data_IF_293576349350
#
_entry.id   IF_293576349350
#
_cell.length_a   1.000
_cell.length_b   1.000
_cell.length_c   1.000
_cell.angle_alpha   90.00
_cell.angle_beta   90.00
_cell.angle_gamma   90.00
#
_symmetry.space_group_name_H-M   'P 1'
#
loop_
_entity.id
_entity.type
_entity.pdbx_description
1 polymer ?
#
# COMPACT_ATOMS: atom_id res chain seq x y z
N UNK A 1 5.45 -13.33 8.31
CA UNK A 1 6.47 -12.52 9.36
C UNK A 1 5.53 -11.25 8.83
N UNK A 2 5.69 -10.74 9.82
CA UNK A 2 4.67 -9.48 10.24
C UNK A 2 6.18 -8.11 9.98
N UNK A 3 7.22 -8.38 9.01
CA UNK A 3 8.38 -7.15 9.05
C UNK A 3 7.83 -5.84 8.51
N UNK A 4 6.97 -5.89 7.35
CA UNK A 4 6.46 -4.92 6.49
C UNK A 4 5.75 -4.47 7.38
N UNK A 5 4.82 -4.35 8.29
CA UNK A 5 3.86 -4.04 9.44
C UNK A 5 4.35 -3.22 10.61
N UNK A 6 6.00 -4.02 10.82
CA UNK A 6 6.21 -3.63 12.21
C UNK A 6 7.41 -2.52 11.38
N UNK A 7 8.06 -2.30 10.69
CA UNK A 7 8.66 -1.69 9.52
C UNK A 7 8.13 -0.10 9.47
N UNK A 8 7.02 -0.61 9.21
CA UNK A 8 5.64 0.63 9.14
C UNK A 8 5.37 1.31 10.32
N UNK A 9 4.76 0.46 11.12
CA UNK A 9 4.30 1.33 12.32
C UNK A 9 5.73 1.55 13.39
N UNK A 10 6.91 1.22 12.49
CA UNK A 10 7.87 2.44 13.39
C UNK A 10 8.56 3.33 12.63
N UNK A 11 8.38 3.20 11.58
CA UNK A 11 8.19 4.96 10.54
C UNK A 11 7.33 5.24 11.25
N UNK A 12 5.99 4.84 11.41
CA UNK A 12 4.65 6.22 11.13
C UNK A 12 4.68 6.65 13.17
N UNK A 13 4.94 5.58 13.72
CA UNK A 13 5.12 6.37 14.89
C UNK A 13 5.99 7.25 15.77
N UNK A 14 7.24 6.93 15.11
CA UNK A 14 8.71 7.89 15.13
C UNK A 14 8.31 9.26 14.83
N UNK A 15 7.91 9.05 13.09
CA UNK A 15 7.55 10.50 12.52
C UNK A 15 6.65 11.30 13.20
N UNK A 16 5.63 10.89 14.13
CA UNK A 16 4.36 11.28 14.77
C UNK A 16 4.18 11.24 15.70
N UNK A 17 5.65 11.53 16.41
CA UNK A 17 5.95 10.67 18.28
C UNK A 17 5.37 10.77 19.21
N UNK A 18 4.20 9.13 18.63
CA UNK A 18 3.42 8.87 19.12
C UNK A 18 4.08 8.34 20.52
N UNK A 19 3.05 8.50 21.89
CA UNK A 19 3.73 8.19 23.23
C UNK A 19 3.60 7.03 23.52
N UNK A 20 4.98 6.65 24.17
CA UNK A 20 5.14 5.16 23.91
C UNK A 20 5.60 4.09 23.21
N UNK A 21 5.42 4.39 22.00
CA UNK A 21 5.86 4.13 20.95
C UNK A 21 6.81 4.65 20.05
N UNK A 22 7.29 5.45 20.12
CA UNK A 22 8.36 6.18 19.16
C UNK A 22 9.30 5.83 19.83
N UNK A 23 10.34 5.06 18.46
CA UNK A 23 11.53 5.39 18.63
C UNK A 23 12.44 5.95 19.30
N UNK A 24 12.04 7.48 18.97
CA UNK A 24 13.25 8.43 19.12
C UNK A 24 12.41 8.91 21.08
N UNK A 25 12.79 8.37 21.83
CA UNK A 25 11.98 8.47 23.25
C UNK A 25 13.39 9.12 23.79
N UNK A 26 13.44 9.73 25.42
CA UNK A 26 14.26 10.57 26.08
C UNK A 26 15.57 9.51 26.08
N UNK A 27 15.73 7.93 26.26
CA UNK A 27 16.51 6.92 27.15
C UNK A 27 17.25 7.18 25.61
N UNK A 28 16.70 6.98 24.07
CA UNK A 28 17.46 6.55 23.33
C UNK A 28 18.59 8.02 22.96
N UNK A 29 18.02 9.03 23.21
CA UNK A 29 18.09 10.52 23.34
C UNK A 29 19.50 10.29 24.27
N UNK A 30 19.67 10.11 25.05
CA UNK A 30 20.78 9.66 26.53
C UNK A 30 21.91 8.68 26.01
N UNK A 31 21.45 7.91 24.88
CA UNK A 31 22.28 7.11 24.67
C UNK A 31 23.49 7.58 23.57
N UNK A 32 22.38 8.75 22.66
CA UNK A 32 23.29 8.95 21.90
C UNK A 32 24.86 8.75 21.87
N UNK A 33 25.21 9.98 22.65
CA UNK A 33 26.51 10.57 22.85
C UNK A 33 27.42 9.70 23.36
N UNK A 34 27.09 8.26 23.17
CA UNK A 34 28.03 7.57 23.68
C UNK A 34 27.73 6.36 22.38
N UNK A 35 26.95 6.60 21.73
CA UNK A 35 26.93 5.56 20.38
C UNK A 35 26.78 6.15 18.57
N UNK A 36 26.78 7.21 19.13
CA UNK A 36 26.07 7.71 17.53
C UNK A 36 26.64 9.23 17.81
N UNK A 37 27.82 9.42 16.51
CA UNK A 37 28.01 11.03 17.07
C UNK A 37 26.39 11.90 15.96
N UNK A 38 25.37 11.85 16.76
CA UNK A 38 24.76 13.01 15.83
C UNK A 38 24.58 14.32 17.62
N UNK A 39 25.31 15.52 17.21
CA UNK A 39 25.17 16.82 18.03
C UNK A 39 23.69 17.00 18.35
N UNK A 40 23.13 17.54 16.95
CA UNK A 40 22.03 17.77 16.97
C UNK A 40 20.53 17.15 17.53
N UNK A 41 20.81 16.11 17.69
CA UNK A 41 19.76 15.47 18.45
C UNK A 41 19.91 15.27 19.75
N UNK A 42 21.18 15.34 20.59
CA UNK A 42 21.61 15.29 21.94
C UNK A 42 20.34 16.16 23.04
N UNK A 43 20.28 16.40 23.76
CA UNK A 43 19.98 16.62 25.07
C UNK A 43 20.71 17.75 25.35
N UNK A 44 20.41 19.09 25.45
CA UNK A 44 21.25 20.30 26.16
C UNK A 44 21.12 19.97 27.19
N UNK A 45 22.20 20.80 28.19
CA UNK A 45 22.53 20.82 29.40
C UNK A 45 21.16 21.39 30.23
N UNK A 46 20.20 21.59 29.64
CA UNK A 46 18.77 22.61 30.38
C UNK A 46 18.12 21.90 30.27
N UNK A 47 18.14 20.44 29.74
CA UNK A 47 17.15 19.45 29.69
C UNK A 47 16.52 19.93 28.20
N UNK A 48 16.30 20.68 27.70
CA UNK A 48 15.45 20.69 26.25
C UNK A 48 15.61 19.49 25.32
N UNK A 49 15.07 18.47 24.84
CA UNK A 49 15.48 17.78 23.66
C UNK A 49 14.62 18.56 22.50
N UNK A 50 15.71 18.71 21.39
CA UNK A 50 15.89 19.17 20.14
C UNK A 50 14.79 18.24 19.28
N UNK A 51 13.61 19.15 18.44
CA UNK A 51 13.15 18.56 17.63
C UNK A 51 13.95 17.35 16.10
N UNK A 52 13.93 17.02 16.53
CA UNK A 52 14.43 16.31 14.97
C UNK A 52 14.02 16.74 13.41
N UNK A 53 14.55 16.55 12.60
CA UNK A 53 14.11 16.45 11.60
C UNK A 53 13.20 16.11 10.58
N UNK A 54 13.19 14.59 10.81
CA UNK A 54 12.18 13.64 10.95
C UNK A 54 10.71 13.46 11.70
N UNK A 55 10.74 14.50 12.43
CA UNK A 55 9.86 14.70 13.28
C UNK A 55 8.62 15.87 12.92
N UNK A 56 7.14 15.03 12.62
CA UNK A 56 6.11 15.99 11.73
C UNK A 56 5.90 17.15 13.13
N UNK A 57 5.53 18.49 12.43
CA UNK A 57 4.65 19.43 13.57
C UNK A 57 3.29 19.00 13.51
N UNK A 58 2.84 19.74 14.47
CA UNK A 58 1.02 19.28 14.61
C UNK A 58 0.14 20.02 13.37
N UNK A 59 0.89 20.88 12.53
CA UNK A 59 0.39 21.55 11.50
C UNK A 59 0.09 20.32 10.22
N UNK A 60 1.94 19.93 9.88
CA UNK A 60 1.66 18.90 8.85
C UNK A 60 1.20 17.35 9.20
N UNK A 61 1.03 17.20 10.60
CA UNK A 61 0.11 16.05 10.81
C UNK A 61 -1.15 16.12 10.79
N UNK A 62 -1.81 17.31 10.68
CA UNK A 62 -3.43 17.79 10.48
C UNK A 62 -3.53 17.56 8.71
N UNK A 63 -2.55 17.97 7.74
CA UNK A 63 -2.29 18.04 6.59
C UNK A 63 -2.35 16.72 6.41
N UNK A 64 -1.19 15.85 6.55
CA UNK A 64 -1.38 14.16 6.39
C UNK A 64 -2.47 13.69 6.75
N UNK A 65 -3.50 13.66 7.82
CA UNK A 65 -4.51 12.85 8.18
C UNK A 65 -5.79 13.47 7.78
N UNK A 66 -5.62 14.68 7.47
CA UNK A 66 -6.97 15.25 6.13
C UNK A 66 -6.88 14.81 5.11
N UNK A 67 -5.58 14.71 4.73
CA UNK A 67 -5.59 14.40 3.41
C UNK A 67 -5.38 12.79 2.90
N UNK A 68 -4.97 11.30 4.17
CA UNK A 68 -5.87 10.54 4.44
C UNK A 68 -7.12 10.27 4.31
N UNK A 69 -7.58 11.06 5.44
CA UNK A 69 -9.40 10.77 5.55
C UNK A 69 -10.49 11.52 4.66
N UNK A 70 -9.78 12.48 3.44
CA UNK A 70 -10.10 12.80 2.72
C UNK A 70 -10.11 12.00 1.24
N UNK A 71 -9.17 12.52 0.70
CA UNK A 71 -8.28 12.39 -0.72
C UNK A 71 -7.92 10.87 -0.88
N UNK A 72 -7.10 10.05 0.24
CA UNK A 72 -6.67 8.67 -0.16
C UNK A 72 -8.23 7.58 -0.21
N UNK A 73 -8.21 7.44 -1.69
CA UNK A 73 -9.23 6.51 -2.08
C UNK A 73 -8.49 5.18 -2.84
N UNK A 74 -9.13 3.85 -2.67
CA UNK A 74 -8.47 2.67 -3.40
C UNK A 74 -9.86 2.18 -3.82
N UNK A 75 -9.61 1.14 -4.96
CA UNK A 75 -10.60 0.23 -5.58
C UNK A 75 -11.55 -0.33 -4.46
N UNK A 76 -12.58 -0.61 -4.34
CA UNK A 76 -13.16 -1.52 -3.58
C UNK A 76 -12.34 -3.43 -3.21
N UNK A 77 -12.23 -3.54 -1.89
CA UNK A 77 -11.57 -4.72 -1.74
C UNK A 77 -10.47 -4.46 -1.51
N UNK A 78 -9.88 -3.62 -2.16
CA UNK A 78 -8.24 -3.55 -2.02
C UNK A 78 -7.99 -3.21 -0.45
N UNK A 79 -8.06 -2.29 -0.12
CA UNK A 79 -7.62 -2.00 1.17
C UNK A 79 -8.49 -1.43 2.55
N UNK A 80 -8.41 -1.74 3.58
CA UNK A 80 -9.60 -1.13 4.59
C UNK A 80 -9.46 0.45 4.60
N UNK A 81 -11.02 1.30 4.81
CA UNK A 81 -10.99 2.32 4.90
C UNK A 81 -10.25 3.19 5.73
N UNK A 82 -8.82 3.48 5.36
CA UNK A 82 -7.78 4.23 5.95
C UNK A 82 -8.26 5.25 6.93
N UNK A 83 -9.42 6.36 6.27
CA UNK A 83 -9.87 7.49 7.55
C UNK A 83 -10.46 7.06 8.31
N UNK A 84 -10.83 5.69 8.85
CA UNK A 84 -10.98 5.42 10.04
C UNK A 84 -10.47 4.38 10.70
N UNK A 85 -8.71 4.82 10.42
CA UNK A 85 -7.75 4.24 11.06
C UNK A 85 -7.38 5.84 11.59
N UNK A 86 -7.71 6.79 11.27
CA UNK A 86 -7.05 8.06 11.76
C UNK A 86 -7.65 8.61 12.96
N UNK A 87 -7.04 8.20 14.19
CA UNK A 87 -7.19 8.19 15.64
C UNK A 87 -6.83 10.08 16.14
N UNK A 88 -8.06 10.78 15.95
CA UNK A 88 -8.31 11.91 16.68
C UNK A 88 -7.10 13.29 16.01
N UNK A 89 -6.33 12.70 14.90
CA UNK A 89 -5.44 13.20 13.88
C UNK A 89 -4.15 13.25 14.74
N UNK A 90 -3.79 12.45 15.40
CA UNK A 90 -2.36 12.25 15.93
C UNK A 90 -1.55 10.98 15.85
N UNK A 91 -2.31 10.17 15.18
CA UNK A 91 -1.41 8.58 15.15
C UNK A 91 -2.81 7.88 14.33
N UNK A 92 -1.83 6.26 13.84
CA UNK A 92 -3.28 5.63 13.02
C UNK A 92 -3.19 4.83 13.77
N UNK A 93 -4.29 4.23 13.92
CA UNK A 93 -4.57 2.93 15.02
C UNK A 93 -5.68 1.80 14.13
N UNK A 94 -5.70 0.75 14.19
CA UNK A 94 -6.88 -0.44 13.98
C UNK A 94 -6.12 -0.97 12.83
N UNK A 95 -4.95 -0.36 11.77
CA UNK A 95 -4.92 -0.66 10.59
C UNK A 95 -4.44 -2.51 11.15
N UNK A 96 -4.56 -3.25 10.14
CA UNK A 96 -4.15 -4.27 9.26
C UNK A 96 -3.22 -4.23 9.29
N UNK A 97 -2.46 -5.68 8.73
CA UNK A 97 -0.64 -5.69 8.94
C UNK A 97 -0.62 -5.22 6.74
N UNK A 98 -2.15 -5.94 6.16
CA UNK A 98 -1.98 -5.36 4.69
C UNK A 98 -2.60 -4.22 4.31
N UNK A 99 -3.14 -3.09 5.48
CA UNK A 99 -3.32 -1.98 5.54
C UNK A 99 -1.97 -1.14 5.38
N UNK A 100 -0.80 -1.64 6.40
CA UNK A 100 0.53 -0.71 6.36
C UNK A 100 1.09 -1.19 5.06
N UNK A 101 0.98 -2.11 4.67
CA UNK A 101 1.94 -2.68 3.98
C UNK A 101 0.81 -1.84 2.30
N UNK A 102 0.20 -1.55 2.15
CA UNK A 102 -0.48 -0.93 0.88
C UNK A 102 0.08 0.52 1.21
N UNK A 103 0.64 1.46 2.46
CA UNK A 103 0.52 2.33 2.73
C UNK A 103 2.05 2.50 2.51
N UNK A 104 2.69 1.52 2.76
CA UNK A 104 4.18 1.85 2.62
C UNK A 104 4.56 1.47 1.67
N UNK A 105 4.22 0.84 0.21
CA UNK A 105 3.98 1.04 -1.04
C UNK A 105 3.74 1.88 -2.29
N UNK A 106 2.49 2.47 -1.63
CA UNK A 106 1.92 3.28 -2.77
C UNK A 106 1.62 4.39 -2.16
N UNK A 107 1.59 4.71 -0.87
CA UNK A 107 1.95 6.12 -0.42
C UNK A 107 3.20 6.93 0.19
N UNK A 108 4.00 6.26 0.75
CA UNK A 108 5.41 6.53 1.22
C UNK A 108 5.74 7.11 0.39
N UNK A 109 6.19 6.40 -1.37
CA UNK A 109 6.70 7.20 -2.01
C UNK A 109 6.33 8.59 -2.75
N UNK A 110 5.21 9.36 -1.79
CA UNK A 110 5.21 10.41 -2.13
C UNK A 110 4.40 11.66 -0.77
N UNK A 111 3.92 10.56 0.30
CA UNK A 111 3.20 11.41 1.27
C UNK A 111 3.37 12.10 2.00
N UNK A 112 4.72 12.12 2.32
CA UNK A 112 6.09 12.68 2.62
C UNK A 112 6.24 14.28 2.03
N UNK A 113 6.49 13.79 0.52
CA UNK A 113 7.34 14.97 0.08
C UNK A 113 7.13 16.45 -0.18
N UNK A 114 6.11 17.15 0.71
CA UNK A 114 5.41 18.28 0.96
C UNK A 114 5.26 18.63 2.69
N UNK A 115 5.42 17.27 3.37
CA UNK A 115 5.89 17.26 4.64
C UNK A 115 6.95 17.37 5.57
N UNK A 116 8.64 16.67 4.86
CA UNK A 116 9.48 16.28 5.54
C UNK A 116 10.45 16.76 4.79
N UNK A 117 11.80 17.43 5.13
CA UNK A 117 12.84 17.77 4.26
C UNK A 117 13.01 16.47 3.41
N UNK A 118 13.74 17.10 1.98
CA UNK A 118 13.61 16.15 0.84
C UNK A 118 14.72 15.03 1.30
N UNK A 119 15.45 14.89 1.95
CA UNK A 119 16.31 14.17 2.46
C UNK A 119 15.44 12.71 2.64
N UNK A 120 14.92 13.25 3.97
CA UNK A 120 14.29 12.34 4.85
C UNK A 120 12.70 11.43 3.80
N UNK A 121 12.20 12.36 3.11
CA UNK A 121 11.16 11.62 2.31
C UNK A 121 11.53 10.94 1.54
N UNK A 122 12.67 11.61 0.78
CA UNK A 122 13.82 10.32 -0.43
C UNK A 122 13.72 9.10 -0.01
N UNK A 123 14.52 9.08 1.29
CA UNK A 123 15.07 7.70 2.40
C UNK A 123 13.67 6.73 2.76
N UNK A 124 12.38 7.52 2.91
CA UNK A 124 11.17 7.20 3.27
C UNK A 124 10.25 6.10 1.33
N UNK A 125 10.79 6.98 0.88
CA UNK A 125 9.99 6.99 -0.39
C UNK A 125 11.16 5.54 -0.97
N UNK A 126 12.26 5.67 -1.07
CA UNK A 126 13.36 4.30 -1.99
C UNK A 126 12.79 3.50 -0.77
N UNK A 127 12.53 3.40 0.46
CA UNK A 127 12.26 1.90 1.23
C UNK A 127 10.99 1.65 0.79
N UNK A 128 9.92 2.45 0.85
CA UNK A 128 8.55 1.82 -0.01
C UNK A 128 8.79 1.65 -1.47
N UNK A 129 9.86 2.00 -2.26
CA UNK A 129 9.99 1.22 -3.28
C UNK A 129 10.63 -0.21 -3.41
N UNK A 130 11.68 0.06 -2.70
CA UNK A 130 11.84 -1.39 -2.20
C UNK A 130 11.17 -2.57 -1.44
N UNK A 131 10.13 -2.31 -1.16
CA UNK A 131 9.15 -3.38 -0.63
C UNK A 131 8.12 -3.63 -1.67
N UNK A 132 7.95 -2.42 -2.22
CA UNK A 132 7.01 -2.55 -3.27
C UNK A 132 7.81 -3.72 -4.96
N UNK A 133 9.02 -3.31 -5.00
CA UNK A 133 9.43 -3.99 -5.92
C UNK A 133 9.65 -5.59 -5.82
N UNK A 134 10.28 -5.42 -4.30
CA UNK A 134 9.84 -7.14 -3.68
C UNK A 134 8.78 -7.77 -3.86
N UNK A 135 7.85 -7.31 -3.61
CA UNK A 135 5.98 -7.53 -3.95
C UNK A 135 5.62 -7.32 -4.31
N UNK A 136 6.06 -7.76 -5.98
CA UNK A 136 5.56 -8.06 -7.46
C UNK A 136 5.31 -9.19 -7.85
N UNK A 137 4.63 -9.64 -8.80
CA UNK A 137 3.73 -10.81 -8.84
C UNK A 137 4.29 -11.46 -9.45
N UNK A 138 5.78 -11.01 -10.31
CA UNK A 138 6.29 -11.54 -11.20
C UNK A 138 7.78 -11.39 -10.67
N UNK A 139 8.92 -12.02 -10.34
CA UNK A 139 9.93 -11.76 -9.97
C UNK A 139 11.25 -12.07 -11.00
N UNK A 140 12.26 -11.03 -11.69
CA UNK A 140 12.91 -11.55 -12.44
C UNK A 140 14.45 -11.66 -11.44
N UNK A 141 15.24 -12.39 -11.67
CA UNK A 141 16.42 -12.81 -10.57
C UNK A 141 17.56 -11.57 -10.68
N UNK A 142 17.72 -10.93 -11.50
CA UNK A 142 18.04 -9.58 -11.92
C UNK A 142 18.16 -8.55 -11.27
N UNK A 143 16.38 -8.66 -10.96
CA UNK A 143 15.72 -7.10 -10.27
C UNK A 143 16.27 -7.79 -8.40
N UNK A 144 16.03 -9.48 -8.14
CA UNK A 144 15.63 -9.81 -7.22
C UNK A 144 17.51 -9.50 -6.29
N UNK A 145 18.73 -9.64 -7.85
CA UNK A 145 20.15 -9.46 -7.51
C UNK A 145 20.15 -7.84 -6.72
N UNK A 146 19.80 -7.06 -7.95
CA UNK A 146 19.66 -5.69 -7.53
C UNK A 146 19.40 -5.24 -6.06
N UNK A 147 17.91 -6.22 -5.77
CA UNK A 147 17.35 -5.34 -4.34
C UNK A 147 18.05 -5.76 -3.21
N UNK A 148 19.06 -6.94 -3.42
CA UNK A 148 20.13 -7.52 -2.62
C UNK A 148 21.09 -6.80 -2.44
N UNK A 149 21.54 -6.02 -3.68
CA UNK A 149 22.75 -5.31 -3.16
C UNK A 149 22.13 -3.96 -2.69
N UNK A 150 20.99 -3.52 -3.15
CA UNK A 150 20.27 -1.95 -2.72
C UNK A 150 20.10 -1.76 -1.31
N UNK A 151 19.25 -3.02 -0.65
CA UNK A 151 18.89 -2.80 0.44
C UNK A 151 20.10 -2.31 1.75
N UNK A 152 21.18 -3.26 1.76
CA UNK A 152 22.40 -2.02 2.83
C UNK A 152 22.29 -0.84 2.66
N UNK A 153 22.17 -0.23 1.45
CA UNK A 153 22.68 1.00 1.14
C UNK A 153 20.95 1.79 1.96
N UNK A 154 19.90 1.24 1.32
CA UNK A 154 18.89 1.87 2.09
C UNK A 154 18.89 1.85 3.84
N UNK A 155 18.73 0.95 3.85
CA UNK A 155 18.85 0.94 5.80
C UNK A 155 19.74 1.59 6.09
N UNK A 156 21.47 1.99 5.83
CA UNK A 156 22.32 3.08 5.88
C UNK A 156 21.74 4.54 5.95
N UNK A 157 20.96 4.52 4.66
CA UNK A 157 20.07 6.38 4.43
C UNK A 157 19.34 6.14 5.67
N UNK A 158 18.20 5.18 5.92
CA UNK A 158 17.34 5.76 6.38
C UNK A 158 18.21 5.76 8.52
N UNK A 159 19.57 4.97 8.92
CA UNK A 159 20.68 4.96 9.58
C UNK A 159 21.21 6.32 9.75
N UNK A 160 21.07 7.04 9.18
CA UNK A 160 21.82 8.16 8.69
C UNK A 160 20.62 9.43 9.69
N UNK A 161 19.44 9.20 9.24
CA UNK A 161 17.85 10.40 9.71
C UNK A 161 17.40 9.84 11.21
N UNK A 162 17.54 8.35 11.49
CA UNK A 162 16.66 8.03 12.36
C UNK A 162 17.62 7.67 13.49
N UNK A 163 17.50 7.64 15.09
CA UNK A 163 18.05 7.43 15.91
C UNK A 163 18.27 5.54 15.84
N UNK A 164 19.69 5.18 16.55
CA UNK A 164 19.63 3.79 16.59
C UNK A 164 18.68 2.80 17.07
N UNK A 165 18.17 3.57 18.38
CA UNK A 165 16.23 2.84 18.60
C UNK A 165 15.54 2.71 17.78
N UNK A 166 15.74 3.26 16.26
CA UNK A 166 14.35 2.70 15.44
C UNK A 166 15.14 1.53 14.31
N UNK A 167 16.31 1.06 14.73
CA UNK A 167 16.85 -0.28 14.07
C UNK A 167 17.08 -1.19 15.03
N UNK A 168 15.53 -1.92 15.30
CA UNK A 168 15.24 -3.66 15.91
C UNK A 168 15.64 -4.43 14.82
N UNK A 169 15.63 -5.29 15.60
CA UNK A 169 15.41 -6.82 14.50
C UNK A 169 14.85 -6.93 13.19
N UNK A 170 13.15 -6.41 13.27
CA UNK A 170 12.56 -6.17 12.38
C UNK A 170 13.02 -5.27 11.14
N UNK A 171 14.10 -3.96 11.15
CA UNK A 171 14.27 -3.49 10.18
C UNK A 171 15.15 -4.16 9.70
N UNK A 172 16.67 -4.86 10.35
CA UNK A 172 17.31 -5.53 9.95
C UNK A 172 17.24 -6.65 9.11
N UNK A 173 15.78 -7.67 9.47
CA UNK A 173 15.44 -8.54 8.72
C UNK A 173 15.63 -8.23 7.36
N UNK A 174 15.33 -6.91 6.64
CA UNK A 174 14.75 -6.65 5.85
C UNK A 174 16.14 -7.12 4.28
N UNK A 175 17.38 -7.36 4.93
CA UNK A 175 18.44 -7.22 4.32
C UNK A 175 18.24 -9.32 3.75
N UNK A 176 17.50 -9.49 4.45
CA UNK A 176 17.32 -11.13 4.19
C UNK A 176 16.07 -11.36 3.07
N UNK A 177 15.55 -10.22 2.98
CA UNK A 177 13.69 -10.54 2.13
C UNK A 177 14.28 -10.68 0.40
N UNK A 178 15.68 -10.82 -0.04
CA UNK A 178 15.85 -11.09 -1.47
C UNK A 178 16.02 -11.98 -1.32
N UNK A 179 16.94 -12.71 -0.85
CA UNK A 179 17.32 -13.72 -0.41
C UNK A 179 16.15 -14.52 -0.36
N UNK A 180 15.53 -15.07 0.29
CA UNK A 180 13.98 -15.28 0.53
C UNK A 180 13.34 -15.22 -0.54
N UNK A 181 13.17 -14.40 -0.98
CA UNK A 181 12.28 -14.20 -2.57
C UNK A 181 12.94 -15.15 -3.43
N UNK A 182 14.68 -15.20 -4.09
CA UNK A 182 15.11 -15.96 -4.66
C UNK A 182 14.40 -17.82 -4.18
N UNK A 183 14.48 -17.92 -2.92
CA UNK A 183 14.14 -19.00 -2.25
C UNK A 183 13.06 -20.11 -2.86
N UNK A 184 12.00 -19.16 -2.27
CA UNK A 184 10.77 -19.35 -2.18
C UNK A 184 9.81 -18.82 -3.32
N UNK A 185 10.40 -17.59 -4.35
CA UNK A 185 9.30 -17.30 -5.46
C UNK A 185 8.61 -15.88 -4.73
N UNK A 186 7.76 -15.37 -5.63
CA UNK A 186 7.39 -14.25 -5.33
C UNK A 186 6.67 -14.12 -3.63
N UNK A 187 6.49 -13.17 -3.12
CA UNK A 187 6.18 -13.26 -1.54
C UNK A 187 4.42 -13.28 -1.38
N UNK A 188 3.80 -13.68 -2.44
CA UNK A 188 2.22 -13.36 -2.22
C UNK A 188 2.33 -14.94 -1.38
N UNK A 189 2.90 -16.02 -1.05
CA UNK A 189 3.22 -17.54 -0.25
C UNK A 189 3.89 -17.28 0.81
N UNK A 190 4.96 -16.59 0.71
CA UNK A 190 5.53 -16.37 1.85
C UNK A 190 4.77 -15.40 2.71
N UNK A 191 3.84 -14.81 2.51
CA UNK A 191 3.39 -13.77 3.66
C UNK A 191 2.20 -14.36 4.16
N UNK A 192 1.74 -13.76 5.79
CA UNK A 192 0.68 -14.38 6.22
C UNK A 192 -0.91 -13.90 5.83
N UNK A 193 -1.10 -12.90 4.93
CA UNK A 193 -1.96 -12.37 4.51
C UNK A 193 -2.76 -13.62 4.48
N UNK A 194 -2.61 -14.38 3.73
CA UNK A 194 -3.84 -15.47 3.13
C UNK A 194 -4.17 -16.28 4.20
N UNK A 195 -3.49 -16.57 5.02
CA UNK A 195 -3.29 -17.37 6.60
C UNK A 195 -4.19 -16.65 7.47
N UNK A 196 -4.01 -15.34 7.64
CA UNK A 196 -4.99 -14.56 8.10
C UNK A 196 -5.85 -14.35 7.44
N UNK A 197 -6.36 -14.30 5.99
CA UNK A 197 -7.89 -14.24 5.90
C UNK A 197 -8.58 -15.37 6.13
N UNK A 198 -7.78 -16.52 6.09
CA UNK A 198 -8.50 -17.97 6.12
C UNK A 198 -8.64 -18.21 7.10
N UNK A 199 -7.74 -17.94 8.11
CA UNK A 199 -8.17 -17.91 9.85
C UNK A 199 -9.73 -17.23 9.96
N UNK A 200 -9.35 -16.11 9.87
CA UNK A 200 -10.79 -15.10 9.99
C UNK A 200 -12.08 -16.06 9.46
N UNK A 201 -11.54 -16.15 8.31
CA UNK A 201 -12.91 -16.79 8.26
C UNK A 201 -13.53 -18.31 8.71
N UNK A 202 -12.59 -18.75 9.30
CA UNK A 202 -13.05 -20.44 9.48
C UNK A 202 -13.96 -19.94 11.48
N UNK A 203 -12.93 -18.41 11.62
CA UNK A 203 -12.96 -18.20 13.18
C UNK A 203 -14.38 -17.73 13.60
N UNK A 204 -15.19 -16.66 11.90
CA UNK A 204 -16.46 -16.69 12.06
C UNK A 204 -17.63 -18.16 12.27
N UNK A 205 -17.00 -19.45 11.90
CA UNK A 205 -18.10 -20.76 11.86
C UNK A 205 -17.45 -21.48 13.39
N UNK A 206 -16.72 -21.06 14.12
CA UNK A 206 -16.48 -21.06 15.58
C UNK A 206 -17.44 -20.74 16.11
N UNK A 207 -18.64 -20.88 16.43
CA UNK A 207 -19.34 -20.15 17.49
C UNK A 207 -19.45 -21.31 18.64
N UNK A 208 -19.07 -22.57 18.72
CA UNK A 208 -18.73 -23.36 20.23
C UNK A 208 -17.27 -23.27 20.37
N UNK A 209 -16.58 -22.53 21.40
CA UNK A 209 -15.40 -22.83 21.98
C UNK A 209 -15.28 -24.26 22.72
N UNK A 210 -15.94 -24.64 23.14
CA UNK A 210 -15.68 -25.81 23.76
C UNK A 210 -15.37 -27.23 22.63
N UNK A 211 -15.85 -26.89 21.57
CA UNK A 211 -15.21 -27.79 20.56
C UNK A 211 -15.47 -26.99 19.36
N UNK A 212 -14.22 -26.29 18.98
CA UNK A 212 -14.02 -25.47 18.00
C UNK A 212 -14.24 -26.39 16.74
N UNK A 213 -13.65 -27.49 16.61
CA UNK A 213 -13.75 -28.46 15.14
C UNK A 213 -15.13 -28.90 15.19
N UNK A 214 -15.51 -29.35 16.29
CA UNK A 214 -17.26 -29.56 15.53
C UNK A 214 -18.16 -28.35 15.43
N UNK A 215 -17.65 -27.02 16.03
CA UNK A 215 -18.84 -26.15 15.38
C UNK A 215 -17.87 -25.64 14.20
N UNK A 216 -16.89 -25.63 13.73
CA UNK A 216 -16.54 -25.18 12.05
C UNK A 216 -16.84 -26.23 11.94
N UNK A 217 -16.90 -27.66 11.52
CA UNK A 217 -17.29 -28.41 10.93
C UNK A 217 -18.91 -28.27 10.52
N UNK A 218 -19.85 -28.26 11.47
CA UNK A 218 -21.24 -27.39 11.41
C UNK A 218 -21.35 -26.33 10.73
N UNK A 219 -20.82 -25.45 10.67
CA UNK A 219 -21.28 -24.06 10.39
C UNK A 219 -20.26 -24.74 8.71
N UNK A 220 -19.61 -25.34 7.82
CA UNK A 220 -19.26 -25.73 7.10
C UNK A 220 -20.10 -26.61 6.24
N UNK A 221 -20.34 -27.31 7.09
CA UNK A 221 -22.16 -28.10 6.27
C UNK A 221 -23.48 -27.28 6.23
N UNK A 222 -23.20 -26.28 7.00
CA UNK A 222 -24.70 -25.23 7.00
C UNK A 222 -24.59 -24.61 5.82
N UNK A 223 -23.14 -24.15 5.18
CA UNK A 223 -22.48 -23.30 4.50
C UNK A 223 -22.77 -24.30 3.18
N UNK A 224 -22.10 -25.21 3.03
CA UNK A 224 -22.35 -26.15 1.77
C UNK A 224 -23.98 -26.16 1.55
N UNK A 225 -24.58 -26.68 2.74
CA UNK A 225 -25.96 -26.99 2.35
C UNK A 225 -26.58 -25.70 1.90
N UNK A 226 -26.11 -24.68 2.26
CA UNK A 226 -27.16 -23.50 1.41
C UNK A 226 -26.80 -23.39 0.42
N UNK A 227 -25.29 -23.48 -0.35
CA UNK A 227 -25.19 -23.36 -1.38
C UNK A 227 -25.73 -24.23 -2.81
N UNK A 228 -25.66 -25.46 -1.98
CA UNK A 228 -26.51 -26.54 -2.34
C UNK A 228 -28.01 -26.80 -3.11
N UNK A 229 -28.74 -26.30 -2.10
CA UNK A 229 -30.17 -25.90 -1.74
C UNK A 229 -30.29 -24.84 -3.21
N UNK A 230 -29.42 -23.64 -2.90
CA UNK A 230 -29.51 -22.50 -3.77
C UNK A 230 -29.38 -22.95 -5.78
N UNK A 231 -29.04 -23.89 -5.45
CA UNK A 231 -29.37 -24.20 -7.32
C UNK A 231 -31.01 -24.30 -7.31
N UNK A 232 -31.46 -24.87 -5.99
CA UNK A 232 -33.10 -25.74 -6.76
C UNK A 232 -33.71 -24.25 -6.62
N UNK A 233 -33.46 -23.04 -6.01
CA UNK A 233 -34.19 -21.54 -6.01
C UNK A 233 -34.42 -20.99 -6.89
N UNK A 234 -35.81 -20.44 -7.70
CA UNK A 234 -35.81 -20.09 -8.82
C UNK A 234 -34.27 -18.52 -8.64
N UNK A 235 -34.15 -18.09 -10.08
CA UNK A 235 -33.17 -17.14 -10.25
C UNK A 235 -32.98 -15.98 -9.32
N UNK A 236 -34.61 -15.30 -9.46
CA UNK A 236 -34.45 -13.96 -8.39
C UNK A 236 -34.62 -14.19 -6.61
N UNK A 237 -34.80 -15.41 -5.68
CA UNK A 237 -34.79 -16.03 -4.89
C UNK A 237 -33.18 -15.28 -4.40
N UNK A 238 -33.10 -14.41 -3.17
CA UNK A 238 -31.42 -14.17 -2.87
C UNK A 238 -31.26 -14.72 -2.16
N UNK A 239 -30.36 -15.64 -2.56
CA UNK A 239 -29.53 -16.89 -1.89
C UNK A 239 -28.10 -16.11 -1.35
N UNK A 240 -27.28 -17.11 -0.28
CA UNK A 240 -25.75 -16.36 -0.26
C UNK A 240 -24.83 -15.86 -1.16
N UNK A 241 -25.39 -17.25 -2.42
CA UNK A 241 -24.37 -17.38 -3.41
C UNK A 241 -24.99 -16.32 -4.80
N UNK A 242 -25.91 -15.49 -4.85
CA UNK A 242 -26.41 -14.60 -5.07
C UNK A 242 -27.10 -13.59 -4.71
N UNK A 243 -26.39 -13.67 -3.72
CA UNK A 243 -26.23 -12.01 -2.79
C UNK A 243 -25.33 -11.30 -3.88
N UNK A 244 -25.49 -9.77 -3.76
CA UNK A 244 -24.87 -9.06 -4.90
C UNK A 244 -23.16 -8.56 -3.99
N UNK A 245 -22.42 -8.82 -4.59
CA UNK A 245 -21.21 -8.46 -4.13
C UNK A 245 -21.62 -6.88 -2.93
N UNK A 246 -20.76 -6.70 -2.22
CA UNK A 246 -20.67 -5.26 -1.72
C UNK A 246 -20.69 -3.86 -2.67
N UNK A 247 -22.10 -3.31 -2.66
CA UNK A 247 -22.05 -2.08 -3.23
C UNK A 247 -22.56 -3.22 -4.71
N UNK A 248 -23.05 -3.47 -5.33
CA UNK A 248 -23.47 -4.22 -5.85
C UNK A 248 -25.46 -4.79 -5.66
N UNK A 249 -26.21 -3.55 -6.52
CA UNK A 249 -27.55 -3.55 -5.95
C UNK A 249 -28.68 -4.71 -7.17
N UNK A 250 -27.97 -4.89 -7.81
CA UNK A 250 -28.34 -6.26 -8.98
C UNK A 250 -29.12 -5.38 -10.51
N UNK A 251 -29.21 -4.05 -10.01
CA UNK A 251 -29.04 -2.97 -11.46
C UNK A 251 -28.37 -3.26 -12.30
N UNK A 252 -28.65 -2.68 -13.84
CA UNK A 252 -28.63 -2.69 -15.10
C UNK A 252 -27.18 -2.74 -15.04
N UNK A 253 -25.83 -3.14 -15.96
CA UNK A 253 -24.81 -2.82 -15.93
C UNK A 253 -24.40 -1.53 -16.61
N UNK A 254 -24.09 -0.69 -16.14
CA UNK A 254 -23.41 0.76 -17.39
C UNK A 254 -22.89 0.16 -18.61
N UNK A 255 -24.12 0.88 -19.41
CA UNK A 255 -23.77 0.45 -21.11
C UNK A 255 -23.09 1.92 -21.49
N UNK A 256 -22.35 2.13 -22.08
CA UNK A 256 -21.64 3.18 -22.90
C UNK A 256 -22.09 3.42 -24.10
N UNK A 257 -22.53 4.02 -24.39
CA UNK A 257 -22.40 4.78 -25.94
C UNK A 257 -21.61 4.94 -26.84
N UNK A 258 -19.61 4.46 -26.13
CA UNK A 258 -18.91 4.50 -26.69
C UNK A 258 -18.01 3.48 -26.74
N UNK A 259 -17.45 2.55 -28.39
CA UNK A 259 -17.12 1.13 -28.47
C UNK A 259 -15.76 1.27 -27.66
N UNK A 260 -15.14 -0.02 -27.12
CA UNK A 260 -13.90 0.08 -26.12
C UNK A 260 -13.80 0.42 -24.91
N UNK A 261 -14.80 1.01 -23.94
CA UNK A 261 -14.93 1.06 -22.73
C UNK A 261 -14.59 -0.31 -22.06
N UNK A 262 -13.16 -0.04 -21.29
CA UNK A 262 -13.04 -1.31 -20.76
C UNK A 262 -13.90 -2.41 -19.44
N UNK A 263 -14.32 -3.31 -19.68
CA UNK A 263 -15.50 -4.20 -18.63
C UNK A 263 -14.91 -3.38 -17.00
N UNK A 264 -13.77 -3.37 -16.99
CA UNK A 264 -13.55 -2.71 -15.23
C UNK A 264 -14.53 -1.66 -14.90
N UNK A 265 -15.20 -0.77 -15.66
CA UNK A 265 -16.26 0.18 -15.91
C UNK A 265 -17.94 -0.30 -16.17
N UNK A 266 -17.42 -1.53 -16.52
CA UNK A 266 -19.14 -1.99 -16.14
C UNK A 266 -19.49 -2.52 -15.34
N UNK A 267 -18.94 -2.38 -14.00
CA UNK A 267 -19.44 -3.01 -13.05
C UNK A 267 -20.85 -2.33 -12.21
N UNK A 268 -21.59 -3.26 -11.50
CA UNK A 268 -23.05 -2.83 -11.14
C UNK A 268 -22.45 -2.26 -9.69
N UNK A 269 -23.00 -1.18 -9.44
CA UNK A 269 -22.49 -0.44 -8.27
C UNK A 269 -23.51 0.86 -7.68
N UNK A 270 -23.94 0.52 -6.54
CA UNK A 270 -24.03 1.72 -5.80
C UNK A 270 -23.61 2.95 -5.46
N UNK A 271 -24.01 4.19 -6.06
CA UNK A 271 -23.26 5.42 -6.28
C UNK A 271 -23.80 5.71 -4.37
N UNK A 272 -22.42 5.97 -3.69
CA UNK A 272 -22.76 6.21 -2.12
C UNK A 272 -21.87 7.54 -1.78
N UNK A 273 -22.82 8.80 -1.61
CA UNK A 273 -22.66 10.17 -0.92
C UNK A 273 -23.41 11.52 -2.07
N UNK A 274 -22.66 12.41 -1.69
CA UNK A 274 -23.71 13.49 -2.56
C UNK A 274 -22.64 13.30 -3.86
N UNK A 275 -23.70 13.29 -4.94
CA UNK A 275 -22.93 13.12 -6.38
C UNK A 275 -22.22 14.47 -6.19
N UNK A 276 -21.20 14.93 -6.70
CA UNK A 276 -20.36 15.62 -7.39
C UNK A 276 -20.01 15.43 -8.77
N UNK A 277 -20.14 16.37 -9.33
CA UNK A 277 -19.66 16.97 -10.60
C UNK A 277 -18.70 17.04 -10.31
N UNK A 278 -17.46 16.61 -11.33
CA UNK A 278 -16.22 16.53 -11.17
C UNK A 278 -15.61 17.15 -12.98
N UNK A 279 -15.64 17.98 -13.37
CA UNK A 279 -14.72 18.00 -15.13
C UNK A 279 -13.49 17.95 -14.53
N UNK A 280 -12.59 16.98 -15.28
CA UNK A 280 -11.41 17.58 -15.58
C UNK A 280 -11.16 18.49 -16.21
N UNK A 281 -11.21 19.93 -15.85
CA UNK A 281 -10.72 20.94 -16.45
C UNK A 281 -9.40 21.60 -16.75
N UNK A 282 -8.51 20.70 -16.72
CA UNK A 282 -6.64 20.73 -17.02
C UNK A 282 -6.31 19.36 -17.36
N UNK A 283 -5.73 19.92 -18.76
CA UNK A 283 -4.98 18.61 -19.74
C UNK A 283 -4.16 18.23 -18.41
N UNK A 284 -3.77 18.20 -17.53
CA UNK A 284 -3.31 17.39 -16.08
C UNK A 284 -4.11 16.36 -15.20
N UNK A 285 -5.44 16.77 -15.61
CA UNK A 285 -5.88 15.93 -14.84
C UNK A 285 -6.61 14.81 -15.57
N UNK A 286 -6.63 15.24 -16.92
CA UNK A 286 -7.08 14.42 -18.13
C UNK A 286 -5.63 13.72 -18.25
N UNK A 287 -4.57 13.59 -18.04
CA UNK A 287 -3.44 13.50 -18.54
C UNK A 287 -3.07 12.10 -17.38
N UNK A 288 -3.18 12.74 -15.89
CA UNK A 288 -3.12 11.85 -14.89
C UNK A 288 -4.48 10.32 -14.61
N UNK A 289 -5.03 10.80 -15.45
CA UNK A 289 -6.28 10.02 -15.53
C UNK A 289 -6.35 8.67 -16.50
N UNK A 290 -5.68 9.18 -17.71
CA UNK A 290 -5.21 8.80 -18.64
C UNK A 290 -3.95 7.41 -18.64
N UNK A 291 -3.17 7.99 -17.55
CA UNK A 291 -1.86 7.26 -17.10
C UNK A 291 -2.12 6.33 -16.54
N UNK A 292 -3.08 6.85 -15.36
CA UNK A 292 -3.59 5.64 -14.45
C UNK A 292 -4.23 4.58 -15.11
N UNK A 293 -5.06 4.65 -16.13
CA UNK A 293 -5.71 3.50 -17.07
C UNK A 293 -4.86 2.92 -17.63
N UNK A 294 -3.96 3.63 -18.52
CA UNK A 294 -2.97 2.82 -19.23
C UNK A 294 -1.77 1.77 -18.21
N UNK A 295 -1.33 1.90 -16.96
CA UNK A 295 -0.46 2.02 -16.41
C UNK A 295 -1.36 0.68 -15.03
N UNK A 296 -2.36 0.52 -15.36
CA UNK A 296 -3.08 -0.04 -14.05
C UNK A 296 -4.43 -0.84 -14.83
N UNK A 297 -4.55 -0.88 -15.90
CA UNK A 297 -5.46 -1.64 -16.61
C UNK A 297 -5.29 -2.44 -17.80
N UNK A 298 -5.04 -4.16 -17.91
CA UNK A 298 -4.01 -5.19 -18.87
C UNK A 298 -5.02 -5.25 -19.49
N UNK A 299 -6.08 -4.56 -20.29
CA UNK A 299 -6.85 -4.69 -21.20
C UNK A 299 -6.33 -4.94 -22.37
N UNK A 300 -6.39 -5.40 -23.36
CA UNK A 300 -6.06 -5.44 -24.96
C UNK A 300 -5.78 -4.28 -25.45
N UNK A 301 -6.54 -3.67 -25.45
CA UNK A 301 -7.04 -2.32 -25.98
C UNK A 301 -6.19 -1.19 -25.69
N UNK A 302 -5.80 -1.45 -24.25
CA UNK A 302 -4.72 -0.12 -23.64
C UNK A 302 -3.25 -0.78 -24.14
N UNK A 303 -3.16 -2.09 -24.50
CA UNK A 303 -1.96 -2.27 -25.11
C UNK A 303 -1.56 -1.57 -26.55
N UNK A 304 -2.54 -1.98 -27.25
CA UNK A 304 -2.99 -1.17 -28.31
C UNK A 304 -2.73 0.37 -28.72
N UNK A 305 -2.86 1.30 -27.29
CA UNK A 305 -2.41 2.65 -27.41
C UNK A 305 -0.94 2.42 -26.78
N UNK A 306 -0.74 1.56 -25.86
CA UNK A 306 1.02 1.56 -25.96
C UNK A 306 1.63 1.56 -27.11
N UNK A 307 1.32 0.21 -27.94
CA UNK A 307 2.09 0.15 -28.82
C UNK A 307 2.11 1.51 -29.99
N UNK A 308 0.77 1.95 -30.13
CA UNK A 308 0.82 3.90 -30.67
C UNK A 308 1.70 4.39 -30.23
N UNK A 309 1.80 4.65 -28.93
CA UNK A 309 2.68 5.74 -28.91
C UNK A 309 4.09 5.17 -28.77
N UNK A 310 4.48 3.88 -28.49
CA UNK A 310 5.66 3.25 -29.41
C UNK A 310 6.53 3.58 -30.67
N UNK A 311 4.94 3.10 -31.75
CA UNK A 311 5.63 3.63 -32.72
C UNK A 311 5.55 4.62 -33.39
N UNK A 312 4.69 5.83 -32.53
CA UNK A 312 4.93 7.66 -33.09
C UNK A 312 6.21 7.43 -32.31
N UNK A 313 6.78 7.05 -31.28
CA UNK A 313 8.11 8.03 -30.96
C UNK A 313 9.27 7.16 -32.02
N UNK A 314 9.05 5.76 -32.43
CA UNK A 314 9.83 4.98 -33.37
C UNK A 314 10.06 5.92 -34.65
N UNK A 315 8.71 6.15 -34.83
CA UNK A 315 9.05 7.17 -36.36
C UNK A 315 9.44 8.57 -36.12
N UNK A 316 9.22 8.61 -35.11
CA UNK A 316 9.78 10.56 -34.84
C UNK A 316 11.28 10.64 -34.72
N UNK A 317 11.87 9.41 -34.03
CA UNK A 317 13.00 9.03 -34.12
C UNK A 317 13.78 7.86 -34.48
N UNK A 318 14.05 7.80 -35.61
CA UNK A 318 14.41 6.00 -36.22
C UNK A 318 15.82 5.58 -35.99
N UNK A 319 15.63 4.26 -35.03
CA UNK A 319 16.97 4.39 -34.43
C UNK A 319 17.36 4.49 -32.90
N UNK A 320 15.84 4.81 -32.05
CA UNK A 320 15.76 4.91 -30.83
C UNK A 320 16.10 3.54 -30.23
N UNK A 321 16.66 3.21 -28.81
CA UNK A 321 16.72 2.00 -28.71
C UNK A 321 15.66 1.90 -27.53
N UNK A 322 15.61 0.71 -27.62
CA UNK A 322 14.24 0.40 -26.38
C UNK A 322 14.38 0.69 -24.83
N UNK A 323 15.68 1.26 -24.76
CA UNK A 323 15.47 1.29 -23.18
C UNK A 323 15.51 2.87 -23.22
N UNK A 324 15.60 3.93 -24.44
CA UNK A 324 15.37 5.16 -24.46
C UNK A 324 14.08 5.49 -24.55
N UNK A 325 13.09 4.59 -25.45
CA UNK A 325 12.07 4.58 -25.29
C UNK A 325 11.08 4.53 -23.91
N UNK A 326 11.58 3.35 -23.33
CA UNK A 326 11.34 3.15 -22.08
C UNK A 326 11.39 4.07 -20.82
N UNK A 327 11.93 5.19 -21.29
CA UNK A 327 12.40 6.12 -20.34
C UNK A 327 11.39 7.11 -21.04
N UNK A 328 11.63 7.13 -21.73
CA UNK A 328 10.45 8.14 -22.68
C UNK A 328 9.44 7.79 -22.28
N UNK A 329 9.03 6.70 -22.02
CA UNK A 329 7.46 6.41 -21.62
C UNK A 329 7.25 6.34 -20.19
N UNK A 330 8.50 6.31 -19.64
CA UNK A 330 8.66 6.40 -17.93
C UNK A 330 8.47 8.42 -17.95
N UNK A 331 8.70 8.92 -18.35
CA UNK A 331 8.62 10.52 -18.74
C UNK A 331 7.42 10.69 -19.04
N UNK A 332 6.96 10.57 -19.48
CA UNK A 332 5.77 10.66 -20.16
C UNK A 332 4.05 10.10 -19.45
N UNK A 333 4.54 9.12 -18.93
CA UNK A 333 3.14 8.63 -18.09
C UNK A 333 3.63 8.87 -17.02
N UNK A 334 4.42 8.40 -16.13
CA UNK A 334 5.03 8.89 -14.79
C UNK A 334 5.63 10.08 -14.23
N UNK A 335 4.85 11.09 -13.87
CA UNK A 335 5.14 12.40 -13.61
C UNK A 335 4.78 12.52 -12.00
#
# INVERSE_FOLDING_TARGET
MHIEKNFFENIMNTILNVPGKTKDNQKSRLDLPDICSRPELHIKSNGQVPVPVFRLSSEQKSVLFNWVASAVKFPDGYVSNLSRCVEKGQKFSGMKSHDCHVFMQRLLPFAFAELLPTKVHEALAAIGAFFRDLSTRTLKEDVVEQLHENIPILLCNLEMIFPPSFFDVMEHLAVHLPYEALLRGPVHYGWMYQYERAMKYLKGKAKNLAKVEGSIIAGSLTEETSHFTSYYFAPNVRTRQRAPRRYDDGGVAPTYAVAGVPDIFSQIGRMGGKTKEVWWSSDEDAHSAHTYILLNCEDPFMRYFESLFVSQVQEAIPGISTSEVDKRKDRHFIK
#
